data_IF_975268980697
#
_entry.id   IF_975268980697
#
_cell.length_a   1.000
_cell.length_b   1.000
_cell.length_c   1.000
_cell.angle_alpha   90.00
_cell.angle_beta   90.00
_cell.angle_gamma   90.00
#
_symmetry.space_group_name_H-M   'P 1'
#
loop_
_entity.id
_entity.type
_entity.pdbx_description
1 polymer ?
#
# COMPACT_ATOMS: atom_id res chain seq x y z
N UNK A 1 24.94 -13.24 35.33
CA UNK A 1 24.79 -11.85 35.62
C UNK A 1 24.48 -11.17 34.19
N UNK A 2 23.62 -10.13 34.16
CA UNK A 2 22.48 -9.49 33.10
C UNK A 2 23.16 -8.22 33.02
N UNK A 3 23.77 -7.70 31.81
CA UNK A 3 24.65 -6.31 31.45
C UNK A 3 23.33 -5.52 31.51
N UNK A 4 22.87 -4.41 32.20
CA UNK A 4 23.74 -3.22 31.97
C UNK A 4 23.43 -2.66 30.91
N UNK A 5 22.36 -1.59 30.75
CA UNK A 5 21.69 -0.83 29.95
C UNK A 5 22.62 -0.01 28.88
N UNK A 6 22.41 -0.21 27.88
CA UNK A 6 22.36 1.01 26.76
C UNK A 6 20.74 1.21 26.24
N UNK A 7 20.68 2.50 26.13
CA UNK A 7 19.24 2.74 25.10
C UNK A 7 19.27 2.62 23.61
N UNK A 8 19.51 1.47 23.37
CA UNK A 8 19.33 1.34 21.95
C UNK A 8 18.79 1.25 20.70
N UNK A 9 18.64 3.08 21.31
CA UNK A 9 17.93 3.47 19.87
C UNK A 9 18.71 3.21 18.56
N UNK A 10 17.89 2.61 17.70
CA UNK A 10 18.26 3.00 16.11
C UNK A 10 19.26 1.97 15.80
N UNK A 11 19.67 0.82 15.79
CA UNK A 11 20.38 0.20 15.00
C UNK A 11 19.54 -0.82 13.88
N UNK A 12 19.26 -0.63 13.19
CA UNK A 12 18.39 -1.04 12.16
C UNK A 12 19.53 -1.98 11.08
N UNK A 13 19.43 -2.76 11.05
CA UNK A 13 20.63 -3.52 10.02
C UNK A 13 20.10 -4.45 8.95
N UNK A 14 20.24 -3.81 7.57
CA UNK A 14 19.33 -4.48 6.32
C UNK A 14 18.38 -3.59 6.00
N UNK A 15 17.47 -3.97 5.14
CA UNK A 15 16.69 -3.12 4.39
C UNK A 15 15.64 -4.28 3.97
N UNK A 16 14.20 -4.25 3.94
CA UNK A 16 13.33 -5.28 3.92
C UNK A 16 12.13 -4.17 3.03
N UNK A 17 11.78 -4.71 1.83
CA UNK A 17 11.03 -4.14 0.76
C UNK A 17 9.17 -4.27 1.62
N UNK A 18 8.52 -3.03 1.19
CA UNK A 18 6.98 -3.12 2.04
C UNK A 18 6.15 -3.08 -0.13
N UNK A 19 5.31 -3.77 0.16
CA UNK A 19 5.03 -4.11 -1.37
C UNK A 19 3.52 -3.98 -1.47
N UNK A 20 3.30 -3.08 -2.39
CA UNK A 20 1.56 -3.34 -2.99
C UNK A 20 1.32 -3.60 -4.70
N UNK A 21 0.91 -4.90 -4.66
CA UNK A 21 0.97 -5.33 -5.50
C UNK A 21 -0.52 -5.99 -6.13
N UNK A 22 -1.14 -5.15 -7.33
CA UNK A 22 -2.27 -5.25 -8.04
C UNK A 22 -1.69 -5.96 -9.27
N UNK A 23 -2.68 -7.63 -8.92
CA UNK A 23 -2.80 -8.66 -9.88
C UNK A 23 -3.86 -8.15 -10.56
N UNK A 24 -3.51 -8.18 -12.36
CA UNK A 24 -4.96 -7.79 -13.30
C UNK A 24 -5.17 -9.21 -13.78
N UNK A 25 -6.73 -9.03 -12.86
CA UNK A 25 -7.52 -10.19 -13.19
C UNK A 25 -8.54 -9.75 -14.34
N UNK A 26 -9.03 -10.12 -14.85
CA UNK A 26 -10.59 -9.83 -15.97
C UNK A 26 -11.10 -8.46 -15.07
N UNK A 27 -11.46 -9.14 -13.88
CA UNK A 27 -12.55 -7.77 -13.44
C UNK A 27 -11.30 -6.63 -13.20
N UNK A 28 -10.37 -6.40 -12.82
CA UNK A 28 -9.45 -5.13 -13.09
C UNK A 28 -9.51 -4.83 -14.93
N UNK A 29 -9.14 -5.53 -15.19
CA UNK A 29 -8.93 -5.25 -16.91
C UNK A 29 -10.05 -4.52 -17.53
N UNK A 30 -11.36 -5.14 -17.13
CA UNK A 30 -12.25 -4.48 -17.43
C UNK A 30 -12.65 -3.01 -16.90
N UNK A 31 -11.94 -2.87 -15.50
CA UNK A 31 -12.71 -1.75 -14.77
C UNK A 31 -10.94 -0.64 -15.35
N UNK A 32 -10.17 -1.43 -15.86
CA UNK A 32 -9.23 -0.53 -16.72
C UNK A 32 -9.79 0.41 -17.78
N UNK A 33 -10.56 -0.77 -18.63
CA UNK A 33 -10.87 0.08 -20.09
C UNK A 33 -11.94 0.66 -19.58
N UNK A 34 -12.84 0.51 -18.39
CA UNK A 34 -13.63 1.56 -17.98
C UNK A 34 -13.36 2.92 -17.57
N UNK A 35 -12.26 2.99 -17.12
CA UNK A 35 -11.53 3.97 -16.74
C UNK A 35 -12.06 4.59 -15.40
N UNK A 36 -12.36 3.26 -14.49
CA UNK A 36 -12.70 3.33 -13.73
C UNK A 36 -11.76 3.74 -12.43
N UNK A 37 -12.11 4.53 -11.14
CA UNK A 37 -11.21 5.49 -10.17
C UNK A 37 -10.01 4.02 -9.77
N UNK A 38 -9.03 4.86 -9.20
CA UNK A 38 -8.27 4.11 -8.52
C UNK A 38 -8.68 3.50 -7.47
N UNK A 39 -9.59 4.18 -6.59
CA UNK A 39 -10.43 3.44 -5.57
C UNK A 39 -11.17 2.86 -5.84
N UNK A 40 -11.77 2.41 -7.03
CA UNK A 40 -12.62 1.57 -7.32
C UNK A 40 -11.75 0.22 -7.63
N UNK A 41 -10.48 0.17 -8.37
CA UNK A 41 -9.59 -0.83 -8.83
C UNK A 41 -9.20 -1.66 -7.53
N UNK A 42 -8.72 -0.44 -6.38
CA UNK A 42 -8.25 -1.07 -5.35
C UNK A 42 -9.31 -2.05 -4.37
N UNK A 43 -10.52 -1.58 -4.55
CA UNK A 43 -11.55 -2.45 -4.12
C UNK A 43 -12.30 -3.81 -4.77
N UNK A 44 -12.39 -3.47 -6.02
CA UNK A 44 -12.24 -4.86 -6.79
C UNK A 44 -10.84 -5.42 -5.88
N UNK A 45 -10.27 -4.97 -6.17
CA UNK A 45 -8.75 -6.07 -6.18
C UNK A 45 -8.72 -6.89 -4.70
N UNK A 46 -9.51 -5.86 -3.48
CA UNK A 46 -9.07 -6.87 -2.33
C UNK A 46 -10.25 -7.95 -2.32
N UNK A 47 -11.38 -7.94 -3.24
CA UNK A 47 -12.08 -9.46 -3.24
C UNK A 47 -11.58 -10.11 -4.23
N UNK A 48 -11.03 -9.85 -5.46
CA UNK A 48 -10.50 -10.52 -6.39
C UNK A 48 -10.28 -11.96 -5.68
N UNK A 49 -10.25 -12.89 -6.16
CA UNK A 49 -9.54 -14.30 -6.31
C UNK A 49 -7.74 -14.05 -6.78
N UNK A 50 -7.12 -15.19 -6.40
CA UNK A 50 -5.82 -15.10 -6.78
C UNK A 50 -4.49 -15.39 -5.56
N UNK A 51 -3.53 -15.97 -6.50
CA UNK A 51 -2.17 -16.16 -5.74
C UNK A 51 -1.94 -14.82 -4.57
N UNK A 52 -1.92 -13.94 -4.74
CA UNK A 52 -1.77 -12.50 -4.31
C UNK A 52 -3.24 -11.70 -3.53
N UNK A 53 -3.56 -11.60 -2.13
CA UNK A 53 -4.06 -10.74 -1.70
C UNK A 53 -3.80 -9.51 -2.14
N UNK A 54 -4.46 -8.25 -2.72
CA UNK A 54 -4.33 -7.34 -2.53
C UNK A 54 -4.17 -6.76 -1.03
N UNK A 55 -2.90 -5.52 -0.88
CA UNK A 55 -3.02 -5.17 0.09
C UNK A 55 -2.19 -3.53 -0.15
N UNK A 56 -2.53 -2.61 0.46
CA UNK A 56 -1.69 -1.21 0.22
C UNK A 56 0.26 -1.53 1.10
N UNK A 57 0.68 -0.61 0.77
CA UNK A 57 1.84 -0.49 1.31
C UNK A 57 1.74 -0.37 2.62
N UNK A 58 1.02 0.40 3.37
CA UNK A 58 0.87 0.53 4.71
C UNK A 58 0.42 -0.24 5.30
N UNK A 59 -0.43 -1.84 5.13
CA UNK A 59 -0.77 -2.62 5.44
C UNK A 59 -0.26 -3.94 5.37
N UNK A 60 0.70 -3.77 4.73
CA UNK A 60 2.27 -4.74 4.24
C UNK A 60 3.10 -4.40 5.11
N UNK A 61 3.49 -3.10 5.45
CA UNK A 61 4.09 -2.25 6.34
C UNK A 61 4.37 -2.93 7.78
N UNK A 62 2.31 -2.61 8.15
CA UNK A 62 1.82 -2.92 9.54
C UNK A 62 2.09 -4.35 10.13
N UNK A 63 1.54 -5.36 9.09
CA UNK A 63 2.08 -7.16 9.16
C UNK A 63 3.78 -6.96 9.69
N UNK A 64 4.21 -6.56 8.33
CA UNK A 64 5.83 -6.54 8.67
C UNK A 64 6.37 -6.04 10.28
N UNK A 65 5.75 -4.85 10.70
CA UNK A 65 6.07 -4.68 12.11
C UNK A 65 5.40 -5.54 13.11
N UNK A 66 4.41 -6.28 12.86
CA UNK A 66 3.56 -6.93 13.64
C UNK A 66 4.46 -8.30 13.56
N UNK A 67 5.71 -8.54 12.83
CA UNK A 67 6.20 -9.66 12.96
C UNK A 67 7.61 -9.38 13.51
N UNK A 68 7.95 -8.13 14.02
CA UNK A 68 9.42 -7.68 14.20
C UNK A 68 9.99 -7.60 13.10
N UNK A 69 9.69 -7.40 11.89
CA UNK A 69 10.73 -7.65 10.76
C UNK A 69 10.97 -5.54 10.57
N UNK A 70 10.07 -4.61 10.87
CA UNK A 70 10.31 -3.46 11.08
C UNK A 70 10.07 -2.93 12.70
N UNK A 71 10.05 -1.31 12.75
CA UNK A 71 9.24 -0.68 13.88
C UNK A 71 7.47 -0.20 12.79
N UNK A 72 7.14 0.15 13.90
CA UNK A 72 5.91 0.66 13.41
C UNK A 72 6.36 2.31 13.06
N UNK A 73 7.44 3.02 14.03
CA UNK A 73 7.56 3.87 12.77
C UNK A 73 8.10 4.17 12.31
N UNK A 74 8.87 3.05 11.67
CA UNK A 74 9.41 3.15 10.22
C UNK A 74 8.62 3.15 9.02
N UNK A 75 7.41 2.16 9.98
CA UNK A 75 6.11 2.37 8.91
C UNK A 75 5.43 3.37 8.52
N UNK A 76 5.14 4.41 9.63
CA UNK A 76 4.34 5.30 9.63
C UNK A 76 5.00 6.24 8.90
N UNK A 77 6.87 6.33 8.53
CA UNK A 77 7.70 7.03 8.09
C UNK A 77 7.61 7.46 6.53
N UNK A 78 7.33 6.04 6.57
CA UNK A 78 7.40 5.80 4.72
C UNK A 78 6.21 5.34 3.88
N UNK A 79 5.34 5.25 5.06
CA UNK A 79 3.55 5.31 4.39
C UNK A 79 3.04 5.31 5.55
N UNK A 80 3.36 6.65 6.07
CA UNK A 80 1.88 7.33 6.97
C UNK A 80 1.49 8.15 6.18
N UNK A 81 1.46 8.94 5.08
CA UNK A 81 1.38 9.94 3.93
C UNK A 81 0.30 9.16 3.19
N UNK A 82 -1.06 8.52 3.94
CA UNK A 82 -2.08 8.39 3.10
C UNK A 82 -2.84 10.04 2.77
N UNK A 83 -2.34 10.62 2.11
CA UNK A 83 -3.63 11.98 1.25
C UNK A 83 -4.64 11.17 0.96
N UNK A 84 -5.61 11.20 1.61
CA UNK A 84 -6.71 10.94 1.44
C UNK A 84 -6.75 11.14 -0.60
N UNK A 85 -6.68 10.28 -1.52
CA UNK A 85 -7.21 10.53 -2.92
C UNK A 85 -8.38 10.68 -3.12
N UNK A 86 -9.19 11.28 -2.00
CA UNK A 86 -10.57 11.19 -2.56
C UNK A 86 -10.95 12.44 -2.77
N UNK A 87 -11.08 12.29 -4.60
CA UNK A 87 -11.78 13.00 -5.57
C UNK A 87 -10.88 14.27 -6.31
N UNK A 88 -9.55 14.11 -6.27
CA UNK A 88 -8.86 15.25 -7.06
C UNK A 88 -8.39 14.07 -8.83
N UNK A 89 -8.11 13.03 -8.65
CA UNK A 89 -8.04 12.56 -10.19
C UNK A 89 -8.94 12.13 -11.50
N UNK A 90 -10.09 12.36 -10.87
CA UNK A 90 -11.77 12.51 -11.49
C UNK A 90 -11.92 13.19 -12.49
N UNK A 91 -11.21 14.59 -11.90
CA UNK A 91 -11.95 15.90 -12.90
C UNK A 91 -10.79 15.66 -14.13
N UNK A 92 -9.42 15.81 -14.24
CA UNK A 92 -8.75 16.09 -15.51
C UNK A 92 -9.13 15.15 -16.64
N UNK A 93 -9.84 14.23 -16.58
CA UNK A 93 -9.81 12.75 -17.85
C UNK A 93 -11.47 13.12 -18.57
N UNK A 94 -11.98 13.84 -17.55
CA UNK A 94 -13.85 14.03 -18.46
C UNK A 94 -13.06 14.74 -19.21
N UNK A 95 -12.68 16.10 -19.15
CA UNK A 95 -12.46 17.13 -20.07
C UNK A 95 -11.59 16.80 -21.27
N UNK A 96 -10.62 15.33 -21.26
CA UNK A 96 -10.18 14.91 -22.65
C UNK A 96 -11.42 14.11 -23.27
N UNK A 97 -11.99 13.29 -22.76
CA UNK A 97 -13.25 12.71 -23.83
C UNK A 97 -14.05 13.69 -24.46
N UNK A 98 -14.16 14.83 -24.40
CA UNK A 98 -14.74 15.98 -24.94
C UNK A 98 -14.67 16.70 -26.16
N UNK A 99 -13.75 16.15 -26.31
CA UNK A 99 -12.60 16.65 -27.86
C UNK A 99 -12.36 15.27 -28.75
#
# INVERSE_FOLDING_TARGET
APASGSDDAASYRGRSGIHELLTVTPDIQDAIVARRSSMELAEIARHAPGAWKFRTLREDGLIKAAQGLTSLEEVLRVAGSQSQGAGADDAMLAEDAAR
#
